data_IF_450763022391
#
_entry.id   IF_450763022391
#
_cell.length_a   1.000
_cell.length_b   1.000
_cell.length_c   1.000
_cell.angle_alpha   90.00
_cell.angle_beta   90.00
_cell.angle_gamma   90.00
#
_symmetry.space_group_name_H-M   'P 1'
#
loop_
_entity.id
_entity.type
_entity.pdbx_description
1 polymer ?
#
# COMPACT_ATOMS: atom_id res chain seq x y z
N UNK A 1 11.34 -25.54 -22.63
CA UNK A 1 11.50 -24.07 -22.22
C UNK A 1 11.22 -23.50 -21.85
N UNK A 2 10.78 -24.32 -20.31
CA UNK A 2 9.47 -23.39 -19.68
C UNK A 2 9.62 -21.88 -19.31
N UNK A 3 9.07 -21.02 -20.14
CA UNK A 3 9.51 -19.18 -19.72
C UNK A 3 8.98 -18.95 -18.76
N UNK A 4 8.58 -19.52 -17.05
CA UNK A 4 8.34 -18.84 -15.93
C UNK A 4 8.77 -17.51 -15.69
N UNK A 5 8.21 -16.60 -15.90
CA UNK A 5 8.07 -15.46 -15.92
C UNK A 5 8.27 -15.12 -14.12
N UNK A 6 10.10 -15.10 -13.64
CA UNK A 6 10.26 -15.33 -12.52
C UNK A 6 9.49 -13.90 -11.84
N UNK A 7 8.76 -13.73 -11.24
CA UNK A 7 8.14 -12.57 -10.02
C UNK A 7 8.72 -12.25 -9.07
N UNK A 8 9.62 -11.31 -9.72
CA UNK A 8 10.63 -10.99 -8.69
C UNK A 8 9.70 -10.34 -7.38
N UNK A 9 10.93 -10.58 -6.12
CA UNK A 9 9.71 -10.12 -5.00
C UNK A 9 9.86 -8.52 -4.71
N UNK A 10 8.50 -8.25 -4.43
CA UNK A 10 8.38 -6.50 -3.96
C UNK A 10 8.79 -6.17 -3.02
N UNK A 11 9.09 -5.17 -2.71
CA UNK A 11 9.07 -4.32 -1.09
C UNK A 11 8.22 -3.11 -1.25
N UNK A 12 7.25 -3.20 -0.34
CA UNK A 12 6.70 -1.67 0.02
C UNK A 12 7.49 -0.42 0.89
N UNK A 13 7.89 0.10 1.12
CA UNK A 13 8.00 1.25 1.86
C UNK A 13 7.42 2.91 1.99
N UNK A 14 7.39 2.87 3.60
CA UNK A 14 6.78 4.05 3.98
C UNK A 14 7.76 5.18 4.11
N UNK A 15 7.54 6.44 3.85
CA UNK A 15 9.00 7.52 4.32
C UNK A 15 8.09 9.11 5.24
N UNK A 16 8.64 9.19 6.04
CA UNK A 16 8.63 9.94 6.83
C UNK A 16 7.44 11.25 6.29
N UNK A 17 7.63 11.63 5.31
CA UNK A 17 7.14 12.42 4.39
C UNK A 17 5.77 12.11 3.81
N UNK A 18 5.63 11.12 3.94
CA UNK A 18 4.40 10.40 3.97
C UNK A 18 4.57 9.56 2.04
N UNK A 19 5.76 9.30 1.93
CA UNK A 19 5.58 8.86 0.63
C UNK A 19 5.67 7.07 0.78
N UNK A 20 4.84 6.84 -0.40
CA UNK A 20 5.18 5.09 -0.45
C UNK A 20 6.12 5.26 -2.05
N UNK A 21 7.18 3.88 -1.86
CA UNK A 21 8.12 3.64 -2.70
C UNK A 21 7.86 1.91 -2.92
N UNK A 22 8.00 1.86 -4.13
CA UNK A 22 7.72 0.57 -4.52
C UNK A 22 9.22 0.06 -4.95
N UNK A 23 9.42 -1.41 -4.55
CA UNK A 23 10.63 -1.56 -4.76
C UNK A 23 10.74 -2.99 -5.54
N UNK A 24 11.77 -3.51 -6.52
CA UNK A 24 11.88 -4.63 -7.03
C UNK A 24 13.30 -4.71 -6.45
N UNK A 25 13.53 -6.05 -5.67
CA UNK A 25 14.89 -6.67 -5.09
C UNK A 25 15.18 -8.07 -5.89
N UNK A 26 16.46 -7.14 -6.06
CA UNK A 26 17.64 -8.22 -6.92
C UNK A 26 18.38 -8.69 -5.93
N UNK A 27 19.55 -9.86 -7.01
CA UNK A 27 20.20 -10.58 -5.82
C UNK A 27 21.10 -9.64 -4.81
N UNK A 28 21.42 -8.50 -5.28
CA UNK A 28 22.09 -7.93 -4.21
C UNK A 28 21.95 -6.06 -4.41
N UNK A 29 20.71 -5.70 -5.14
CA UNK A 29 19.95 -4.31 -5.35
C UNK A 29 19.26 -4.29 -4.89
N UNK A 30 18.06 -2.98 -4.82
CA UNK A 30 16.79 -2.48 -4.76
C UNK A 30 16.57 -1.26 -5.67
N UNK A 31 16.00 -1.85 -6.70
CA UNK A 31 15.60 -1.16 -7.80
C UNK A 31 14.22 -0.50 -7.33
N UNK A 32 14.15 1.53 -7.35
CA UNK A 32 12.58 1.98 -7.40
C UNK A 32 11.73 1.86 -8.42
N UNK A 33 11.02 1.23 -8.21
CA UNK A 33 10.05 0.71 -9.61
C UNK A 33 9.30 2.11 -9.90
N UNK A 34 8.19 2.56 -8.41
CA UNK A 34 7.47 3.86 -8.19
C UNK A 34 7.32 4.10 -7.27
N UNK A 35 7.09 5.96 -6.97
CA UNK A 35 6.49 6.45 -5.41
C UNK A 35 4.95 6.93 -5.86
N UNK A 36 4.75 7.12 -4.47
CA UNK A 36 3.27 7.76 -4.37
C UNK A 36 3.26 8.41 -3.20
N UNK A 37 2.85 9.67 -3.55
CA UNK A 37 2.55 10.86 -2.11
C UNK A 37 1.11 10.93 -1.76
N UNK A 38 0.85 10.18 -0.49
CA UNK A 38 -0.32 10.38 -0.43
C UNK A 38 -0.42 11.68 0.61
N UNK A 39 -1.25 12.57 -0.72
CA UNK A 39 -1.62 13.91 -0.21
C UNK A 39 -2.55 14.09 -0.16
N UNK A 40 -2.88 14.86 1.75
CA UNK A 40 -4.16 15.51 1.86
C UNK A 40 -4.58 15.91 3.65
N UNK A 41 -5.58 16.20 4.05
CA UNK A 41 -5.45 16.68 5.59
C UNK A 41 -5.98 15.49 6.10
N UNK A 42 -5.51 15.12 7.29
CA UNK A 42 -5.40 13.86 8.13
C UNK A 42 -5.15 12.36 7.25
N UNK A 43 -4.11 12.84 6.54
CA UNK A 43 -3.72 11.37 5.42
C UNK A 43 -2.73 10.87 5.58
N UNK A 44 -1.79 11.27 6.88
CA UNK A 44 -0.54 10.77 7.37
C UNK A 44 -0.70 9.12 7.81
N UNK A 45 0.22 8.53 6.91
CA UNK A 45 0.18 6.67 7.61
C UNK A 45 0.72 6.45 8.52
N UNK A 46 0.17 6.09 9.39
CA UNK A 46 0.99 5.41 10.63
C UNK A 46 1.07 4.06 10.41
N UNK A 47 0.43 3.07 9.85
CA UNK A 47 0.12 1.81 9.52
C UNK A 47 0.16 1.48 8.73
N UNK A 48 0.63 0.02 7.71
CA UNK A 48 0.74 -0.42 6.40
C UNK A 48 0.47 -1.98 6.88
N UNK A 49 -0.32 -2.72 5.96
CA UNK A 49 -0.70 -4.04 6.03
C UNK A 49 -0.95 -4.40 4.66
N UNK A 50 0.02 -5.94 4.13
CA UNK A 50 -0.25 -6.37 3.21
C UNK A 50 -1.37 -7.37 3.64
N UNK A 51 -2.43 -7.26 2.31
CA UNK A 51 -3.64 -8.51 2.87
C UNK A 51 -3.17 -9.47 2.29
N UNK A 52 -3.67 -10.54 2.91
CA UNK A 52 -3.14 -12.39 2.54
C UNK A 52 -3.33 -12.65 1.38
N UNK A 53 -4.31 -12.19 0.16
CA UNK A 53 -3.69 -12.60 -1.19
C UNK A 53 -3.14 -12.03 -1.70
N UNK A 54 -2.31 -10.99 -1.60
CA UNK A 54 -1.28 -10.36 -1.83
C UNK A 54 -1.43 -9.28 -3.08
N UNK A 55 -2.69 -8.76 -2.94
CA UNK A 55 -3.50 -8.01 -4.28
C UNK A 55 -3.94 -6.97 -3.45
N UNK A 56 -3.88 -6.73 -2.23
CA UNK A 56 -4.10 -5.27 -1.74
C UNK A 56 -3.13 -4.83 -0.55
N UNK A 57 -2.77 -3.86 0.13
CA UNK A 57 -2.12 -3.08 0.91
C UNK A 57 -3.02 -2.37 1.79
N UNK A 58 -3.90 -2.27 2.57
CA UNK A 58 -4.36 -1.20 3.76
C UNK A 58 -3.05 -0.44 4.46
N UNK A 59 -3.94 0.91 4.43
CA UNK A 59 -2.65 1.89 5.03
C UNK A 59 -3.80 2.97 6.30
N UNK A 60 -3.13 2.26 7.11
CA UNK A 60 -3.77 3.33 8.47
C UNK A 60 -3.75 4.62 8.34
N UNK A 61 -4.21 5.55 8.45
CA UNK A 61 -3.42 7.03 8.74
C UNK A 61 -4.07 7.46 9.40
N UNK A 62 -3.42 8.20 10.80
CA UNK A 62 -3.95 9.05 12.15
C UNK A 62 -4.82 9.75 12.20
N UNK A 63 -5.39 10.41 11.10
CA UNK A 63 -6.96 10.15 10.94
C UNK A 63 -8.06 10.00 11.42
N UNK A 64 -7.78 8.48 11.44
CA UNK A 64 -8.48 6.96 11.19
C UNK A 64 -9.48 6.58 10.68
N UNK A 65 -8.50 7.13 9.18
CA UNK A 65 -9.03 6.36 7.53
C UNK A 65 -8.10 5.02 7.76
N UNK A 66 -8.75 4.05 6.72
CA UNK A 66 -8.41 3.12 5.86
C UNK A 66 -8.06 3.06 4.76
N UNK A 67 -6.95 3.34 3.38
CA UNK A 67 -7.04 3.74 2.27
C UNK A 67 -6.51 2.02 1.87
N UNK A 68 -6.76 1.89 0.74
CA UNK A 68 -6.77 0.51 -0.26
C UNK A 68 -5.61 1.02 -1.25
N UNK A 69 -4.19 0.38 -1.89
CA UNK A 69 -3.60 0.81 -2.41
C UNK A 69 -3.50 -1.10 -3.27
N UNK A 70 -3.34 -0.82 -4.31
CA UNK A 70 -3.74 -1.91 -5.32
C UNK A 70 -2.02 -1.89 -5.48
N UNK A 71 -1.97 -3.59 -5.23
CA UNK A 71 -0.12 -4.09 -5.00
C UNK A 71 0.21 -4.22 -6.28
N UNK A 72 -0.49 -4.30 -7.40
CA UNK A 72 -0.32 -4.60 -8.56
C UNK A 72 -0.24 -3.51 -9.71
N UNK A 73 -0.80 -2.28 -9.21
CA UNK A 73 -0.93 -1.36 -9.81
C UNK A 73 -0.06 -0.07 -9.54
N UNK A 74 0.92 -0.57 -8.21
CA UNK A 74 0.48 0.77 -7.06
C UNK A 74 -0.07 2.02 -7.23
N UNK A 75 -1.40 1.85 -6.98
CA UNK A 75 -2.22 3.23 -6.80
C UNK A 75 -3.33 3.08 -5.80
N UNK A 76 -3.13 4.28 -4.83
CA UNK A 76 -3.88 4.11 -3.84
C UNK A 76 -5.14 4.48 -4.18
N UNK A 77 -6.61 3.73 -4.29
CA UNK A 77 -7.84 4.36 -4.51
C UNK A 77 -8.21 5.72 -3.35
N UNK A 78 -8.47 6.81 -4.14
CA UNK A 78 -9.22 7.82 -3.89
C UNK A 78 -10.37 7.53 -2.24
N UNK A 79 -11.12 6.42 -2.55
CA UNK A 79 -11.90 6.39 -1.95
C UNK A 79 -11.45 5.30 -0.08
N UNK A 80 -11.40 6.04 0.76
CA UNK A 80 -11.60 5.71 1.83
C UNK A 80 -12.72 4.41 2.37
N UNK A 81 -12.00 3.30 2.50
CA UNK A 81 -12.78 2.42 3.48
C UNK A 81 -12.65 3.02 4.88
N UNK A 82 -13.56 3.55 5.29
CA UNK A 82 -14.48 4.15 6.71
C UNK A 82 -15.02 2.72 7.11
N UNK A 83 -14.49 2.62 8.48
CA UNK A 83 -15.05 1.79 9.69
C UNK A 83 -16.61 2.10 9.18
N UNK A 84 -17.52 1.82 8.14
CA UNK A 84 -19.00 1.73 8.76
C UNK A 84 -18.90 1.23 10.48
N UNK A 85 -18.96 2.24 11.63
CA UNK A 85 -19.23 1.91 12.87
C UNK A 85 -20.79 2.02 12.66
N UNK A 86 -21.73 2.29 11.75
CA UNK A 86 -23.20 1.83 11.97
C UNK A 86 -23.47 0.81 11.05
N UNK A 87 -23.83 -0.39 11.62
CA UNK A 87 -25.15 -0.51 13.24
C UNK A 87 -24.96 -2.09 13.60
N UNK A 88 -24.34 -1.82 15.44
CA UNK A 88 -24.96 -2.68 15.58
C UNK A 88 -26.32 -2.02 16.47
N UNK A 89 -27.37 -2.73 15.76
CA UNK A 89 -28.71 -1.76 16.66
C UNK A 89 -28.50 -3.27 17.63
N UNK A 90 -28.63 -2.88 19.00
CA UNK A 90 -29.00 -3.81 19.66
C UNK A 90 -30.62 -3.52 20.20
#
# INVERSE_FOLDING_TARGET
MDNTRIQRPQLISLCDDNTLHLWEIEEKSLVELKSHLLEGKNKKISSICVEAAGKNVLLGTEGGNVYVLDASTFSVHEDAIYQDVSTRVR
#
